data_IF_573622090878
#
_entry.id   IF_573622090878
#
_cell.length_a   1.000
_cell.length_b   1.000
_cell.length_c   1.000
_cell.angle_alpha   90.00
_cell.angle_beta   90.00
_cell.angle_gamma   90.00
#
_symmetry.space_group_name_H-M   'P 1'
#
loop_
_entity.id
_entity.type
_entity.pdbx_description
1 polymer ?
#
# COMPACT_ATOMS: atom_id res chain seq x y z
N UNK A 1 4.57 -10.07 12.97
CA UNK A 1 4.43 -9.21 12.06
C UNK A 1 4.02 -7.73 12.05
N UNK A 2 3.95 -6.60 12.24
CA UNK A 2 3.82 -5.18 12.13
C UNK A 2 4.35 -4.75 11.33
N UNK A 3 4.48 -5.43 10.04
CA UNK A 3 5.19 -4.83 8.99
C UNK A 3 4.61 -4.48 7.55
N UNK A 4 2.93 -4.87 7.38
CA UNK A 4 2.60 -4.70 6.44
C UNK A 4 1.47 -3.80 6.50
N UNK A 5 1.83 -2.65 5.53
CA UNK A 5 0.91 -1.79 4.96
C UNK A 5 0.42 -1.37 4.02
N UNK A 6 -0.93 -1.34 3.98
CA UNK A 6 -2.24 -1.75 3.02
C UNK A 6 -2.21 -0.36 2.53
N UNK A 7 -2.06 -0.21 1.24
CA UNK A 7 -2.63 1.16 0.39
C UNK A 7 -3.84 0.85 -0.18
N UNK A 8 -4.95 1.63 -0.39
CA UNK A 8 -6.90 1.02 -0.67
C UNK A 8 -7.01 2.66 -1.10
N UNK A 9 -8.05 2.73 -2.00
CA UNK A 9 -8.49 3.52 -2.24
C UNK A 9 -10.17 3.53 -2.56
N UNK A 10 -11.08 4.02 -1.98
CA UNK A 10 -12.81 3.53 -2.88
C UNK A 10 -13.26 4.11 -3.90
N UNK A 11 -11.92 4.41 -5.21
CA UNK A 11 -11.68 4.79 -5.98
C UNK A 11 -10.70 4.88 -7.14
N UNK A 12 -10.64 4.12 -8.16
CA UNK A 12 -9.63 4.10 -9.36
C UNK A 12 -9.09 5.69 -9.96
N UNK A 13 -8.16 5.42 -10.61
CA UNK A 13 -7.00 6.44 -10.83
C UNK A 13 -7.18 8.24 -10.19
N UNK A 14 -7.29 7.73 -8.44
CA UNK A 14 -6.58 8.78 -7.48
C UNK A 14 -5.34 8.77 -7.66
N UNK A 15 -4.77 7.77 -7.81
CA UNK A 15 -3.20 7.52 -7.57
C UNK A 15 -2.58 7.16 -6.48
N UNK A 16 -3.18 6.08 -6.29
CA UNK A 16 -2.95 5.12 -4.94
C UNK A 16 -1.92 4.38 -5.35
N UNK A 17 -1.07 3.86 -6.21
CA UNK A 17 -0.24 3.55 -6.59
C UNK A 17 0.82 4.16 -6.77
N UNK A 18 0.72 5.50 -7.31
CA UNK A 18 1.86 6.87 -6.67
C UNK A 18 2.02 6.74 -5.28
N UNK A 19 0.82 6.83 -4.53
CA UNK A 19 0.87 6.98 -3.41
C UNK A 19 2.08 6.11 -2.44
N UNK A 20 1.30 4.69 -2.91
CA UNK A 20 2.35 3.47 -2.01
C UNK A 20 3.68 3.34 -2.13
N UNK A 21 4.19 3.93 -3.95
CA UNK A 21 5.43 4.02 -4.26
C UNK A 21 6.04 5.28 -3.56
N UNK A 22 5.82 6.33 -3.17
CA UNK A 22 5.95 7.46 -2.75
C UNK A 22 6.81 7.14 -1.35
N UNK A 23 5.66 6.54 -0.56
CA UNK A 23 5.56 6.15 0.68
C UNK A 23 6.81 5.40 0.94
N UNK A 24 7.07 4.09 -0.13
CA UNK A 24 7.86 3.12 -0.05
C UNK A 24 9.37 3.43 -0.36
N UNK A 25 9.53 5.03 -1.07
CA UNK A 25 10.52 5.33 -1.64
C UNK A 25 10.93 6.27 -0.03
N UNK A 26 10.08 6.64 0.47
CA UNK A 26 10.90 7.72 1.73
C UNK A 26 10.59 6.56 3.15
N UNK A 27 10.05 5.26 3.08
CA UNK A 27 10.36 4.52 4.05
C UNK A 27 11.98 3.86 3.51
N UNK A 28 12.27 3.59 2.54
CA UNK A 28 13.47 3.01 2.27
C UNK A 28 14.72 4.08 2.67
N UNK A 29 14.39 5.21 2.21
CA UNK A 29 15.39 6.16 2.05
C UNK A 29 15.31 6.84 3.73
N UNK A 30 14.30 6.04 4.91
CA UNK A 30 14.68 5.92 6.08
C UNK A 30 15.26 4.52 6.98
N UNK A 31 16.24 4.11 5.75
CA UNK A 31 16.80 3.52 6.59
C UNK A 31 16.36 1.71 6.47
N UNK A 32 14.92 1.33 6.36
CA UNK A 32 14.00 0.02 6.20
C UNK A 32 13.97 -1.04 5.18
N UNK A 33 14.10 -1.69 4.83
CA UNK A 33 14.05 -2.59 3.97
C UNK A 33 12.54 -2.41 3.26
N UNK A 34 12.30 -2.36 2.50
CA UNK A 34 11.00 -2.27 1.68
C UNK A 34 10.84 -2.69 0.46
N UNK A 35 9.56 -3.66 0.68
CA UNK A 35 9.12 -4.29 -0.68
C UNK A 35 7.55 -3.71 -1.06
N UNK A 36 7.52 -3.45 -2.27
CA UNK A 36 5.97 -3.23 -2.82
C UNK A 36 5.33 -4.33 -3.77
N UNK A 37 3.86 -4.38 -3.49
CA UNK A 37 3.51 -6.18 -3.83
C UNK A 37 1.99 -5.09 -4.51
N UNK A 38 1.56 -5.53 -5.74
CA UNK A 38 0.64 -5.20 -6.10
C UNK A 38 -0.33 -6.51 -6.09
N UNK A 39 -1.61 -5.87 -5.40
CA UNK A 39 -2.56 -6.69 -5.39
C UNK A 39 -3.99 -6.37 -6.43
N UNK A 40 -3.22 -5.63 -6.99
CA UNK A 40 -4.38 -5.11 -8.33
C UNK A 40 -4.59 -6.11 -9.20
N UNK A 41 -4.25 -7.56 -9.15
CA UNK A 41 -4.20 -8.36 -10.05
C UNK A 41 -4.96 -8.99 -11.07
N UNK A 42 -6.26 -7.65 -11.58
CA UNK A 42 -6.70 -7.97 -12.97
C UNK A 42 -6.32 -6.59 -13.66
N UNK A 43 -5.72 -5.74 -13.20
CA UNK A 43 -5.37 -4.66 -14.05
C UNK A 43 -4.04 -4.26 -13.66
N UNK A 44 -3.30 -4.73 -13.13
CA UNK A 44 -1.86 -4.57 -12.71
C UNK A 44 -1.11 -2.75 -13.22
N UNK A 45 0.04 -2.75 -13.82
CA UNK A 45 0.75 -1.72 -14.33
C UNK A 45 1.24 -0.72 -13.16
N UNK A 46 1.46 -1.55 -11.89
CA UNK A 46 3.02 -0.68 -11.08
C UNK A 46 4.26 -1.07 -11.55
N UNK A 47 4.60 -2.34 -12.46
CA UNK A 47 5.93 -2.02 -12.65
C UNK A 47 5.90 -0.58 -13.85
N UNK A 48 4.94 -0.84 -14.89
CA UNK A 48 4.95 0.73 -15.35
C UNK A 48 4.49 1.95 -15.04
N UNK A 49 4.07 1.97 -14.04
CA UNK A 49 3.65 3.13 -12.59
C UNK A 49 5.23 3.61 -12.60
N UNK A 50 5.91 2.75 -12.12
CA UNK A 50 7.43 2.93 -11.76
C UNK A 50 8.54 3.18 -12.51
N UNK A 51 7.98 3.06 -13.95
CA UNK A 51 9.30 2.68 -15.20
C UNK A 51 10.08 1.92 -15.11
N UNK A 52 9.83 0.77 -14.28
CA UNK A 52 10.88 -0.45 -14.51
C UNK A 52 9.86 -1.87 -15.11
N UNK A 53 9.22 -1.50 -16.30
CA UNK A 53 8.78 -2.42 -16.87
C UNK A 53 9.71 -3.46 -17.52
N UNK A 54 10.64 -2.93 -17.86
CA UNK A 54 12.11 -3.92 -18.46
C UNK A 54 13.10 -4.23 -18.05
N UNK A 55 12.70 -4.37 -16.20
CA UNK A 55 14.13 -4.97 -15.67
C UNK A 55 13.31 -6.40 -15.09
N UNK A 56 14.31 -6.83 -15.15
CA UNK A 56 14.44 -8.15 -15.29
C UNK A 56 13.79 -9.01 -13.76
N UNK A 57 13.17 -10.28 -13.96
CA UNK A 57 12.77 -10.85 -12.61
C UNK A 57 11.28 -11.62 -12.50
N UNK A 58 10.96 -11.70 -11.67
CA UNK A 58 9.57 -12.34 -11.72
C UNK A 58 8.87 -11.28 -11.34
N UNK A 59 7.10 -11.70 -11.39
CA UNK A 59 6.21 -10.73 -11.67
C UNK A 59 4.81 -11.68 -11.04
N UNK A 60 3.89 -11.09 -10.49
CA UNK A 60 2.65 -12.07 -10.11
C UNK A 60 2.84 -13.92 -11.20
N UNK A 61 2.45 -13.36 -12.23
CA UNK A 61 1.89 -14.66 -13.40
C UNK A 61 3.16 -15.66 -12.71
N UNK A 62 4.49 -15.04 -12.34
CA UNK A 62 5.73 -16.26 -12.34
C UNK A 62 5.12 -16.76 -10.47
N UNK A 63 4.62 -16.19 -10.17
CA UNK A 63 4.45 -16.51 -8.67
C UNK A 63 3.94 -18.18 -8.37
N UNK A 64 4.28 -19.33 -8.23
CA UNK A 64 3.82 -20.69 -7.81
C UNK A 64 4.72 -21.02 -6.16
N UNK A 65 3.46 -21.01 -5.40
CA UNK A 65 3.30 -21.45 -4.37
C UNK A 65 2.38 -22.88 -3.61
N UNK A 66 2.65 -24.55 -4.45
CA UNK A 66 2.14 -25.43 -4.75
C UNK A 66 1.86 -25.81 -3.33
N UNK A 67 2.85 -25.63 -1.82
CA UNK A 67 2.72 -25.84 -0.66
C UNK A 67 2.60 -25.11 0.37
N UNK A 68 2.19 -23.43 -0.47
CA UNK A 68 1.55 -22.76 0.56
C UNK A 68 2.22 -21.72 1.07
N UNK A 69 3.91 -22.10 0.50
CA UNK A 69 5.34 -21.24 1.44
C UNK A 69 6.23 -21.17 0.54
N UNK A 70 6.76 -19.89 0.57
CA UNK A 70 7.98 -19.22 -0.32
C UNK A 70 9.06 -19.50 0.53
N UNK A 71 10.60 -19.38 -0.03
CA UNK A 71 11.53 -18.71 0.65
C UNK A 71 11.61 -17.14 0.00
N UNK A 72 11.30 -16.46 1.36
CA UNK A 72 11.77 -14.58 1.35
C UNK A 72 13.30 -14.17 0.64
N UNK A 73 14.09 -15.24 1.08
CA UNK A 73 15.52 -14.42 0.31
C UNK A 73 15.50 -15.07 -1.01
N UNK A 74 15.05 -16.08 -1.36
CA UNK A 74 15.00 -16.46 -2.87
C UNK A 74 13.91 -15.21 -3.63
N UNK A 75 12.74 -15.67 -3.03
CA UNK A 75 11.81 -14.51 -3.73
C UNK A 75 12.60 -13.04 -3.80
N UNK A 76 12.92 -12.87 -2.85
CA UNK A 76 13.45 -10.78 -2.94
C UNK A 76 14.38 -11.01 -4.31
N UNK A 77 15.45 -12.66 -4.14
CA UNK A 77 16.80 -12.18 -5.37
C UNK A 77 16.09 -12.34 -6.55
N UNK A 78 14.77 -12.41 -6.32
CA UNK A 78 14.12 -13.11 -8.35
C UNK A 78 13.26 -11.61 -8.74
N UNK A 79 13.41 -10.62 -7.29
CA UNK A 79 12.32 -9.70 -8.36
C UNK A 79 12.85 -8.43 -8.63
N UNK A 80 12.25 -7.73 -9.55
CA UNK A 80 12.60 -6.36 -10.04
C UNK A 80 12.51 -5.30 -8.98
N UNK A 81 13.75 -4.61 -8.77
CA UNK A 81 14.28 -3.64 -8.08
C UNK A 81 14.25 -2.24 -8.53
N UNK A 82 12.84 -0.98 -7.57
CA UNK A 82 12.92 -0.06 -7.98
C UNK A 82 13.51 1.21 -7.11
N UNK A 83 14.89 1.30 -7.35
CA UNK A 83 15.42 2.59 -6.48
C UNK A 83 15.67 1.82 -4.97
N UNK A 84 16.05 0.35 -5.37
CA UNK A 84 16.72 -0.55 -3.85
C UNK A 84 15.53 -0.67 -3.71
N UNK A 85 13.93 -0.87 -4.19
CA UNK A 85 12.67 -1.15 -3.60
C UNK A 85 12.65 -2.89 -4.58
N UNK A 86 12.27 -3.82 -3.78
CA UNK A 86 12.22 -4.89 -4.34
C UNK A 86 10.35 -4.76 -4.57
N UNK A 87 9.81 -5.14 -5.82
CA UNK A 87 8.71 -5.16 -6.23
C UNK A 87 7.85 -6.33 -6.82
N UNK A 88 7.07 -6.75 -6.76
CA UNK A 88 6.29 -7.83 -6.98
C UNK A 88 4.87 -7.05 -7.55
N UNK A 89 5.19 -7.09 -8.85
CA UNK A 89 3.86 -6.01 -9.66
C UNK A 89 3.17 -7.12 -10.63
N UNK A 90 1.51 -7.18 -11.07
CA UNK A 90 0.91 -7.41 -11.37
C UNK A 90 0.77 -7.49 -12.76
N UNK A 91 0.52 -8.45 -13.66
CA UNK A 91 0.65 -8.88 -14.82
C UNK A 91 -0.41 -9.32 -15.37
N UNK A 92 -1.38 -8.76 -15.75
CA UNK A 92 -2.23 -9.75 -15.80
C UNK A 92 -2.50 -10.26 -17.27
N UNK A 93 -1.40 -9.21 -18.66
CA UNK A 93 -1.54 -9.69 -20.03
C UNK A 93 -0.95 -10.84 -19.79
N UNK A 94 -0.02 -11.82 -19.25
CA UNK A 94 0.48 -13.04 -19.35
C UNK A 94 -0.47 -13.81 -19.18
N UNK A 95 -1.77 -14.14 -18.47
CA UNK A 95 -2.91 -15.01 -18.52
C UNK A 95 -2.47 -15.95 -17.10
N UNK A 96 -2.02 -15.50 -16.21
CA UNK A 96 -1.87 -16.52 -15.24
C UNK A 96 -1.78 -15.34 -14.05
N UNK A 97 -3.44 -15.59 -13.77
CA UNK A 97 -3.76 -14.78 -11.92
C UNK A 97 -3.29 -16.08 -11.21
N UNK A 98 -2.17 -16.07 -10.17
CA UNK A 98 -1.84 -16.57 -8.83
C UNK A 98 -2.88 -17.14 -8.07
N UNK A 99 -3.02 -18.21 -7.29
CA UNK A 99 -4.46 -18.70 -6.83
C UNK A 99 -3.70 -17.73 -5.07
N UNK A 100 -4.94 -17.45 -4.74
CA UNK A 100 -4.90 -16.74 -3.81
C UNK A 100 -3.59 -17.08 -2.17
N UNK A 101 -3.53 -18.47 -2.20
CA UNK A 101 -2.59 -19.18 -1.15
C UNK A 101 -1.22 -18.55 -1.60
N UNK A 102 -0.98 -18.39 -2.92
CA UNK A 102 0.28 -18.43 -3.66
C UNK A 102 0.53 -16.95 -3.47
N UNK A 103 -0.57 -15.70 -3.27
CA UNK A 103 0.08 -14.50 -3.35
C UNK A 103 -0.03 -14.43 -1.86
N UNK A 104 -0.72 -14.78 -0.55
CA UNK A 104 -0.31 -14.90 0.45
C UNK A 104 1.39 -15.64 1.01
N UNK A 105 1.51 -16.47 0.53
CA UNK A 105 2.74 -17.59 0.78
C UNK A 105 3.71 -16.20 -0.01
N UNK A 106 3.38 -15.70 -0.90
CA UNK A 106 4.66 -14.33 -1.27
C UNK A 106 4.48 -13.03 -0.32
N UNK A 107 3.63 -12.57 0.16
CA UNK A 107 3.25 -11.67 0.52
C UNK A 107 4.38 -12.24 2.16
N UNK A 108 3.58 -12.77 2.88
CA UNK A 108 4.18 -13.70 3.96
C UNK A 108 5.84 -14.03 3.79
N UNK A 109 6.58 -14.55 2.88
CA UNK A 109 7.81 -14.96 2.10
C UNK A 109 8.38 -13.50 1.98
N UNK A 110 8.02 -12.38 1.76
CA UNK A 110 8.38 -11.06 1.78
C UNK A 110 8.56 -10.44 2.96
N UNK A 111 7.35 -10.27 3.80
CA UNK A 111 7.63 -9.92 5.46
C UNK A 111 8.44 -10.62 6.48
N UNK A 112 8.90 -11.90 5.89
CA UNK A 112 10.05 -12.37 6.73
C UNK A 112 11.52 -11.74 6.07
N UNK A 113 11.62 -10.79 4.99
CA UNK A 113 12.93 -10.52 5.22
C UNK A 113 13.08 -8.94 4.79
N UNK A 114 11.96 -8.39 5.43
CA UNK A 114 11.92 -7.14 4.98
C UNK A 114 11.34 -6.25 6.09
N UNK A 115 11.70 -4.58 6.42
CA UNK A 115 10.78 -4.24 7.54
C UNK A 115 9.33 -3.99 6.92
N UNK A 116 9.48 -3.23 6.07
CA UNK A 116 8.20 -3.31 5.74
C UNK A 116 7.56 -3.63 4.07
N UNK A 117 6.54 -4.04 4.14
CA UNK A 117 5.83 -4.51 3.05
C UNK A 117 4.32 -3.67 2.51
N UNK A 118 4.50 -3.08 1.83
CA UNK A 118 3.43 -2.32 1.52
C UNK A 118 2.65 -2.94 0.19
N UNK A 119 1.73 -2.95 0.27
CA UNK A 119 0.18 -3.15 -0.56
C UNK A 119 -0.37 -2.68 -0.83
N UNK A 120 -0.31 -2.49 -2.44
CA UNK A 120 -1.51 -1.77 -3.12
C UNK A 120 -2.70 -2.56 -3.27
N UNK A 121 -3.99 -2.56 -3.23
CA UNK A 121 -5.14 -3.27 -3.18
C UNK A 121 -6.05 -2.41 -4.18
N UNK A 122 -5.21 -1.59 -4.54
CA UNK A 122 -6.78 -0.72 -5.51
C UNK A 122 -7.60 -0.80 -5.21
N UNK A 123 -8.44 -0.64 -5.74
CA UNK A 123 -10.15 -0.73 -5.15
C UNK A 123 -10.21 -2.12 -4.16
N UNK A 124 -9.63 -2.93 -4.84
CA UNK A 124 -10.24 -4.73 -4.75
C UNK A 124 -9.82 -4.52 -2.90
N UNK A 125 -10.81 -4.87 -2.36
CA UNK A 125 -10.99 -5.21 -0.83
C UNK A 125 -11.53 -6.96 -0.57
N UNK A 126 -10.35 -7.67 -1.26
CA UNK A 126 -10.99 -9.61 -0.65
C UNK A 126 -9.65 -9.57 0.31
N UNK A 127 -9.21 -9.03 1.10
CA UNK A 127 -7.86 -8.87 2.00
C UNK A 127 -8.47 -10.31 3.44
N UNK A 128 -9.97 -10.43 3.38
CA UNK A 128 -10.00 -11.57 3.97
C UNK A 128 -9.43 -12.96 3.26
N UNK A 129 -9.93 -13.40 1.65
CA UNK A 129 -9.22 -14.13 1.06
C UNK A 129 -7.25 -14.59 1.60
N UNK A 130 -6.78 -13.70 1.96
CA UNK A 130 -5.17 -13.64 2.45
C UNK A 130 -5.11 -14.05 3.51
N UNK A 131 -6.12 -13.53 4.44
CA UNK A 131 -5.91 -14.07 5.76
C UNK A 131 -5.31 -12.61 7.16
N UNK A 132 -4.69 -11.57 6.34
CA UNK A 132 -3.67 -10.91 6.90
C UNK A 132 -4.04 -9.82 8.01
N UNK A 133 -5.33 -10.13 8.52
CA UNK A 133 -6.01 -9.28 9.01
C UNK A 133 -5.85 -8.80 10.83
N UNK A 134 -4.70 -9.57 11.39
CA UNK A 134 -4.17 -8.85 12.64
C UNK A 134 -3.66 -8.49 12.86
N UNK A 135 -2.87 -7.42 11.60
CA UNK A 135 -1.10 -6.73 12.43
C UNK A 135 -0.93 -6.19 10.80
N UNK A 136 -2.15 -5.43 10.33
CA UNK A 136 -2.26 -4.84 9.19
C UNK A 136 -2.08 -3.26 10.00
N UNK A 137 -1.33 -1.94 9.12
CA UNK A 137 -1.89 -0.64 8.74
C UNK A 137 -2.44 -0.72 7.69
N UNK A 138 -3.77 0.26 7.32
CA UNK A 138 -4.31 1.10 6.43
C UNK A 138 -4.63 2.28 6.35
N UNK A 139 -3.64 2.41 5.01
CA UNK A 139 -3.52 3.97 4.46
C UNK A 139 -4.81 3.89 3.10
N UNK A 140 -5.70 4.87 3.77
CA UNK A 140 -7.01 5.32 2.76
C UNK A 140 -6.42 6.12 1.91
N UNK A 141 -6.37 6.39 0.29
CA UNK A 141 -6.20 7.46 -0.74
C UNK A 141 -7.40 7.61 -1.04
N UNK A 142 -8.13 9.30 -0.49
CA UNK A 142 -9.50 9.59 -0.30
C UNK A 142 -9.69 10.91 -1.59
N UNK A 143 -10.51 11.14 -2.60
CA UNK A 143 -10.82 12.29 -2.82
C UNK A 143 -11.44 13.26 -2.09
N UNK A 144 -10.61 14.50 -1.74
CA UNK A 144 -11.24 15.65 -1.24
C UNK A 144 -12.11 16.54 -2.06
N UNK A 145 -13.60 15.46 -1.90
CA UNK A 145 -14.80 16.14 -2.40
C UNK A 145 -15.88 15.40 -1.91
N UNK A 146 -17.49 16.29 -1.96
CA UNK A 146 -18.33 15.38 -1.01
C UNK A 146 -18.40 13.74 -1.66
N UNK A 147 -18.39 13.68 -2.92
CA UNK A 147 -18.21 11.78 -3.62
C UNK A 147 -17.13 11.52 -3.44
N UNK A 148 -16.21 11.72 -2.95
CA UNK A 148 -15.21 11.06 -2.63
C UNK A 148 -15.13 10.56 -1.03
N UNK A 149 -15.53 12.04 -0.16
CA UNK A 149 -16.07 11.25 1.23
C UNK A 149 -17.08 10.12 1.05
N UNK A 150 -18.22 10.30 0.46
CA UNK A 150 -19.34 9.52 0.51
C UNK A 150 -19.23 8.22 -0.22
N UNK A 151 -17.85 7.73 -1.00
CA UNK A 151 -17.57 6.45 -1.66
C UNK A 151 -16.77 5.82 -0.15
N UNK A 152 -15.72 6.69 0.43
CA UNK A 152 -14.68 6.39 1.61
C UNK A 152 -15.48 5.77 2.61
N UNK A 153 -16.58 6.77 2.70
CA UNK A 153 -17.40 5.95 4.39
C UNK A 153 -18.01 4.54 3.72
N UNK A 154 -18.41 4.27 2.64
CA UNK A 154 -18.57 2.70 2.06
C UNK A 154 -17.53 1.93 2.38
N UNK A 155 -16.32 2.48 1.99
CA UNK A 155 -15.15 1.72 1.33
C UNK A 155 -14.79 1.54 3.08
N UNK A 156 -14.58 2.31 4.04
CA UNK A 156 -14.07 2.63 5.54
C UNK A 156 -15.18 0.95 6.27
N UNK A 157 -15.81 0.79 5.49
CA UNK A 157 -17.07 -0.46 6.44
C UNK A 157 -16.64 -1.98 5.87
N UNK A 158 -16.37 -1.85 4.14
CA UNK A 158 -15.36 -2.83 3.81
C UNK A 158 -13.81 -3.18 4.34
N UNK A 159 -13.17 -2.13 5.02
CA UNK A 159 -11.74 -1.94 4.97
C UNK A 159 -11.53 -2.64 6.62
N UNK A 160 -12.83 -2.60 7.32
CA UNK A 160 -13.15 -2.12 8.65
C UNK A 160 -13.20 -3.56 9.37
N UNK A 161 -13.55 -4.71 7.99
CA UNK A 161 -13.94 -6.46 8.39
C UNK A 161 -12.53 -6.94 8.57
N UNK A 162 -11.25 -6.46 7.38
CA UNK A 162 -10.08 -7.07 7.99
C UNK A 162 -9.21 -5.91 8.58
N UNK A 163 -8.92 -4.72 8.78
CA UNK A 163 -8.35 -3.78 9.64
C UNK A 163 -8.99 -3.20 10.82
N UNK A 164 -8.69 -3.41 11.95
CA UNK A 164 -8.85 -2.77 13.04
C UNK A 164 -8.97 -1.30 12.52
N UNK A 165 -9.92 -0.24 12.82
CA UNK A 165 -10.64 1.03 12.83
C UNK A 165 -9.47 1.61 13.33
N UNK A 166 -8.84 1.38 14.43
CA UNK A 166 -7.99 2.27 15.29
C UNK A 166 -6.45 1.97 13.97
N UNK A 167 -6.05 1.01 13.07
CA UNK A 167 -4.93 1.21 12.57
C UNK A 167 -5.56 1.02 10.89
N UNK A 168 -6.50 2.39 11.29
CA UNK A 168 -6.70 3.02 9.82
C UNK A 168 -5.94 4.56 9.66
N UNK A 169 -5.42 5.16 8.51
CA UNK A 169 -5.64 6.22 8.05
C UNK A 169 -5.72 7.13 7.20
N UNK A 170 -5.98 8.19 6.74
CA UNK A 170 -6.27 8.70 5.66
C UNK A 170 -5.67 10.11 5.37
N UNK A 171 -5.23 9.39 3.45
CA UNK A 171 -4.63 10.63 3.07
C UNK A 171 -5.60 11.33 1.74
N UNK A 172 -5.55 12.73 2.09
CA UNK A 172 -6.37 13.38 1.09
C UNK A 172 -5.78 13.73 -0.20
N UNK A 173 -5.81 13.68 -1.90
CA UNK A 173 -6.09 14.16 -2.59
C UNK A 173 -7.02 15.31 -3.23
N UNK A 174 -7.13 16.22 -3.72
CA UNK A 174 -7.88 17.27 -4.42
C UNK A 174 -7.82 17.33 -5.35
N UNK A 175 -9.28 16.95 -5.86
CA UNK A 175 -9.54 16.65 -7.54
C UNK A 175 -9.35 17.49 -9.09
N UNK A 176 -7.86 17.06 -9.77
CA UNK A 176 -7.84 17.45 -10.43
C UNK A 176 -8.59 18.43 -11.39
N UNK A 177 -9.87 18.80 -11.45
CA UNK A 177 -10.93 19.08 -12.39
C UNK A 177 -11.52 21.30 -11.22
N UNK A 178 -11.11 20.12 -10.16
CA UNK A 178 -11.86 21.27 -9.06
C UNK A 178 -11.08 22.66 -9.18
N UNK A 179 -11.64 23.52 -9.86
CA UNK A 179 -10.90 24.97 -9.99
C UNK A 179 -11.21 25.78 -8.54
N UNK A 180 -12.91 25.75 -7.91
CA UNK A 180 -12.78 26.67 -7.19
C UNK A 180 -12.43 26.12 -5.68
N UNK A 181 -11.91 26.73 -4.65
CA UNK A 181 -11.85 26.46 -3.09
C UNK A 181 -13.28 25.77 -2.47
N UNK A 182 -13.93 26.27 -3.25
CA UNK A 182 -15.44 25.91 -2.14
C UNK A 182 -16.02 24.77 -2.75
N UNK A 183 -15.50 24.00 -3.91
CA UNK A 183 -16.06 22.59 -4.30
C UNK A 183 -14.82 21.66 -3.13
N UNK A 184 -14.01 21.68 -2.63
CA UNK A 184 -12.74 20.94 -1.90
C UNK A 184 -13.57 21.00 -0.69
N UNK A 185 -13.19 19.31 -0.17
CA UNK A 185 -13.53 19.02 1.19
C UNK A 185 -12.53 19.41 2.24
N UNK A 186 -12.36 20.25 3.54
CA UNK A 186 -11.50 20.22 4.12
C UNK A 186 -10.98 19.26 5.17
N UNK A 187 -9.99 19.11 5.38
CA UNK A 187 -9.42 17.52 6.56
C UNK A 187 -9.91 17.66 7.35
N UNK A 188 -10.63 18.89 7.97
CA UNK A 188 -11.45 18.73 9.58
C UNK A 188 -12.85 17.86 9.07
N UNK A 189 -13.54 18.46 8.18
CA UNK A 189 -14.44 18.21 7.79
C UNK A 189 -14.48 16.26 7.21
N UNK A 190 -13.74 16.42 6.65
CA UNK A 190 -13.17 14.64 5.93
C UNK A 190 -13.02 13.94 7.30
N UNK A 191 -12.04 14.45 8.42
CA UNK A 191 -11.74 13.81 9.79
C UNK A 191 -13.11 13.35 10.71
N UNK A 192 -13.82 14.63 10.84
CA UNK A 192 -15.71 14.60 11.23
C UNK A 192 -16.32 13.17 10.39
N UNK A 193 -16.61 13.53 9.38
CA UNK A 193 -17.00 12.96 8.82
C UNK A 193 -17.29 10.86 8.95
N UNK A 194 -15.85 11.11 8.16
CA UNK A 194 -15.23 9.48 8.62
C UNK A 194 -14.49 8.72 9.56
N UNK A 195 -14.50 10.12 10.64
CA UNK A 195 -14.28 9.39 11.92
C UNK A 195 -12.94 8.79 12.14
N UNK A 196 -11.91 8.80 11.01
CA UNK A 196 -10.90 8.85 10.66
C UNK A 196 -9.43 9.56 11.02
N UNK A 197 -8.13 9.33 11.65
CA UNK A 197 -7.27 10.27 11.37
C UNK A 197 -6.90 10.38 9.49
N UNK A 198 -7.33 11.59 9.69
CA UNK A 198 -7.11 12.30 8.36
C UNK A 198 -4.92 12.74 8.56
N UNK A 199 -4.06 12.19 7.79
CA UNK A 199 -2.46 12.83 7.96
C UNK A 199 -2.38 13.84 7.02
N UNK A 200 -2.78 14.59 5.85
CA UNK A 200 -3.28 15.24 5.19
C UNK A 200 -3.28 15.35 3.81
N UNK A 201 -3.68 16.17 3.00
CA UNK A 201 -4.35 16.34 2.05
C UNK A 201 -2.99 16.55 0.81
N UNK A 202 -2.95 16.15 -0.59
CA UNK A 202 -2.24 16.46 -1.60
C UNK A 202 -2.59 17.43 -2.59
N UNK A 203 -2.26 17.94 -3.21
CA UNK A 203 -2.77 18.52 -4.57
C UNK A 203 -1.84 17.62 -5.26
N UNK A 204 -2.69 17.55 -6.83
CA UNK A 204 -2.41 16.29 -7.96
C UNK A 204 -0.91 17.90 -8.87
N UNK A 205 0.22 16.81 -9.54
CA UNK A 205 0.80 17.65 -9.89
C UNK A 205 1.36 17.15 -11.36
N UNK A 206 0.70 18.40 -12.06
CA UNK A 206 1.18 17.82 -13.65
C UNK A 206 2.28 16.97 -13.83
N UNK A 207 3.33 17.67 -13.32
CA UNK A 207 4.63 17.24 -14.07
C UNK A 207 4.77 15.50 -13.45
N UNK A 208 4.46 15.26 -12.65
CA UNK A 208 4.48 14.09 -12.03
C UNK A 208 3.74 13.27 -13.12
N UNK A 209 2.48 13.80 -13.17
CA UNK A 209 1.36 12.85 -13.76
C UNK A 209 1.74 12.78 -15.22
N UNK A 210 2.65 13.65 -15.78
CA UNK A 210 3.07 13.88 -17.40
C UNK A 210 3.85 12.73 -17.18
N UNK A 211 5.02 12.51 -16.30
CA UNK A 211 5.83 11.66 -16.20
C UNK A 211 5.60 9.96 -16.13
N UNK A 212 4.43 9.46 -15.57
CA UNK A 212 4.27 8.57 -14.89
C UNK A 212 3.20 8.68 -16.34
N UNK A 213 2.59 9.08 -17.01
CA UNK A 213 1.82 8.36 -18.41
C UNK A 213 2.67 8.79 -19.70
N UNK A 214 3.76 8.65 -19.44
CA UNK A 214 4.58 8.79 -21.10
C UNK A 214 5.59 7.56 -20.69
N UNK A 215 5.58 7.03 -19.75
CA UNK A 215 6.45 5.64 -19.06
C UNK A 215 7.59 6.45 -18.17
N UNK A 216 7.73 7.41 -17.88
CA UNK A 216 8.90 8.05 -17.13
C UNK A 216 9.09 7.69 -15.59
N UNK A 217 8.35 6.79 -15.28
CA UNK A 217 7.99 6.53 -14.04
C UNK A 217 7.31 7.26 -12.95
N UNK A 218 7.90 7.64 -11.86
CA UNK A 218 8.05 8.79 -10.40
C UNK A 218 9.32 8.84 -10.44
N UNK A 219 9.27 10.28 -10.70
CA UNK A 219 11.01 11.04 -10.99
C UNK A 219 11.38 11.34 -9.50
N UNK A 220 10.55 10.66 -8.19
CA UNK A 220 10.90 11.05 -7.27
C UNK A 220 9.84 12.06 -6.29
N UNK A 221 9.56 12.36 -5.30
CA UNK A 221 8.66 13.06 -4.47
C UNK A 221 8.22 14.29 -4.52
N UNK A 222 7.20 15.14 -5.13
CA UNK A 222 7.34 16.35 -5.25
C UNK A 222 8.06 17.24 -3.27
N UNK A 223 8.46 17.86 -3.93
CA UNK A 223 8.79 19.23 -2.22
C UNK A 223 7.59 19.25 -1.28
N UNK A 224 6.69 19.62 -1.91
CA UNK A 224 5.11 19.96 -1.15
C UNK A 224 4.80 18.65 -0.36
N UNK A 225 5.12 17.25 -1.08
CA UNK A 225 4.63 16.40 -0.02
C UNK A 225 5.12 15.87 0.81
N UNK A 226 6.99 16.26 0.79
CA UNK A 226 7.71 15.49 1.61
C UNK A 226 7.13 15.55 2.71
N UNK A 227 6.54 16.77 3.73
CA UNK A 227 6.28 16.65 5.10
C UNK A 227 4.65 15.43 5.34
N UNK A 228 4.05 15.40 4.20
CA UNK A 228 2.84 14.53 4.40
C UNK A 228 3.84 13.11 4.43
N UNK A 229 4.58 12.57 4.00
CA UNK A 229 5.22 10.99 3.86
C UNK A 229 5.95 11.02 5.21
N UNK A 230 7.10 12.52 5.91
CA UNK A 230 7.93 12.09 6.48
C UNK A 230 6.98 11.43 7.71
N UNK A 231 5.74 12.46 8.14
CA UNK A 231 4.63 11.75 8.98
C UNK A 231 4.24 10.74 8.85
N UNK A 232 3.66 10.53 7.55
CA UNK A 232 3.03 9.05 7.11
C UNK A 232 4.15 7.93 7.43
N UNK A 233 5.49 7.54 7.37
CA UNK A 233 6.45 7.11 7.87
C UNK A 233 7.06 6.94 8.81
N UNK A 234 7.00 8.14 9.73
CA UNK A 234 7.14 8.01 10.76
C UNK A 234 5.74 7.56 11.45
N UNK A 235 4.33 7.81 12.06
CA UNK A 235 3.61 7.11 12.22
C UNK A 235 3.46 5.65 12.24
N UNK A 236 3.64 5.21 10.68
CA UNK A 236 3.79 3.71 10.28
C UNK A 236 5.12 3.31 11.09
N UNK A 237 6.42 3.64 11.17
CA UNK A 237 7.37 3.07 11.73
C UNK A 237 7.41 2.88 13.47
N UNK A 238 6.82 3.55 14.09
CA UNK A 238 6.86 4.07 15.40
C UNK A 238 5.76 3.17 15.69
N UNK A 239 5.20 2.29 15.27
CA UNK A 239 4.08 1.51 15.46
C UNK A 239 4.88 -0.14 15.23
N UNK A 240 5.89 -0.10 14.23
CA UNK A 240 6.50 -1.20 14.20
C UNK A 240 7.44 -1.96 14.99
N UNK A 241 7.89 -0.57 15.87
CA UNK A 241 8.55 -0.85 17.41
C UNK A 241 7.90 -0.98 18.41
N UNK A 242 6.38 -1.22 18.33
CA UNK A 242 6.02 -1.80 19.40
C UNK A 242 6.01 -3.05 20.21
N UNK A 243 6.48 -3.25 20.56
CA UNK A 243 7.06 -5.48 21.23
C UNK A 243 5.58 -5.91 20.98
N UNK A 244 5.75 -6.82 19.99
CA UNK A 244 4.50 -7.78 19.88
C UNK A 244 3.68 -8.53 21.09
N UNK A 245 2.58 -8.66 22.05
CA UNK A 245 2.08 -9.09 22.57
C UNK A 245 1.70 -10.25 22.60
N UNK A 246 3.24 -11.09 22.80
CA UNK A 246 2.86 -12.55 22.59
C UNK A 246 4.30 -13.29 22.87
N UNK A 247 4.47 -13.49 23.93
CA UNK A 247 5.06 -14.49 24.47
C UNK A 247 5.28 -15.27 26.62
N UNK A 248 3.75 -14.78 26.76
CA UNK A 248 3.62 -15.24 28.11
C UNK A 248 3.29 -16.71 27.86
N UNK A 249 3.93 -17.58 28.38
CA UNK A 249 3.42 -19.11 28.09
C UNK A 249 3.58 -19.59 29.87
N UNK A 250 2.36 -19.59 30.28
CA UNK A 250 2.08 -20.39 31.24
C UNK A 250 2.78 -21.52 31.68
N UNK A 251 3.61 -21.82 32.35
CA UNK A 251 4.45 -22.60 32.93
C UNK A 251 3.30 -23.37 33.98
N UNK A 252 2.09 -24.07 33.59
CA UNK A 252 1.20 -24.95 34.08
C UNK A 252 2.32 -25.99 34.98
N UNK A 253 2.78 -25.71 35.70
CA UNK A 253 3.59 -26.61 36.58
C UNK A 253 2.24 -27.95 37.06
N UNK A 254 2.68 -29.41 36.39
CA UNK A 254 1.98 -30.05 37.18
C UNK A 254 2.44 -30.90 37.68
N UNK A 255 1.80 -31.02 39.52
CA UNK A 255 2.23 -31.51 40.42
C UNK A 255 0.71 -32.24 40.96
#
# INVERSE_FOLDING_TARGET
MDRIVLFTAPSGGTGLTTLASMFALRTSAAGAKTALVDLNVHSGGMDVTLGIEGEPGLRMSGISAPLGRLSGAALDAELPHWEGISVLAADPWNNAIPKVWEIRAAIEALAQTHDVVVLDSGQAIELEEYGLSDQMRAVMLVEMSVLGMARAKSHVTRVTRQVKHADMQVVGIHPRMACSQSVRMHEADARAYLQLPVIGSIMPRRALGLSIVQGLGIPGIPRSYRHLFDRLVHDVLSFASAPSPVSRRRHVTRS
#
